data_IF_808289300231
#
_entry.id   IF_808289300231
#
_cell.length_a   1.000
_cell.length_b   1.000
_cell.length_c   1.000
_cell.angle_alpha   90.00
_cell.angle_beta   90.00
_cell.angle_gamma   90.00
#
_symmetry.space_group_name_H-M   'P 1'
#
loop_
_entity.id
_entity.type
_entity.pdbx_description
1 polymer ?
#
# COMPACT_ATOMS: atom_id res chain seq x y z
N UNK A 1 2.60 55.08 1.67
CA UNK A 1 3.20 53.98 2.53
C UNK A 1 2.94 52.53 1.92
N UNK A 2 3.60 51.74 0.74
CA UNK A 2 2.40 50.17 0.25
C UNK A 2 3.48 49.24 1.40
N UNK A 3 2.72 48.81 2.25
CA UNK A 3 3.17 47.76 2.99
C UNK A 3 3.94 46.03 2.06
N UNK A 4 5.06 46.24 1.85
CA UNK A 4 5.53 45.36 1.08
C UNK A 4 4.91 43.98 1.87
N UNK A 5 3.96 43.09 1.37
CA UNK A 5 3.43 42.34 1.56
C UNK A 5 4.51 40.59 1.29
N UNK A 6 5.05 40.42 2.30
CA UNK A 6 6.15 38.82 2.49
C UNK A 6 5.32 38.07 1.96
N UNK A 7 5.45 37.71 0.65
CA UNK A 7 5.42 36.53 0.07
C UNK A 7 5.98 35.22 0.80
N UNK A 8 5.04 35.13 2.08
CA UNK A 8 5.46 33.39 2.70
C UNK A 8 5.62 32.52 1.98
N UNK A 9 6.20 31.71 0.75
CA UNK A 9 6.41 31.19 -0.15
C UNK A 9 6.17 29.70 0.91
N UNK A 10 5.30 28.38 1.37
CA UNK A 10 5.12 27.38 1.53
C UNK A 10 5.48 26.92 0.69
N UNK A 11 6.99 26.11 1.17
CA UNK A 11 7.27 25.26 0.44
C UNK A 11 6.54 23.72 1.02
N UNK A 12 5.58 23.55 0.47
CA UNK A 12 5.06 22.04 0.97
C UNK A 12 6.03 20.70 0.84
N UNK A 13 6.12 20.06 1.77
CA UNK A 13 7.08 19.12 1.76
C UNK A 13 6.01 17.61 1.88
N UNK A 14 6.05 17.49 0.28
CA UNK A 14 5.15 15.86 0.10
C UNK A 14 6.28 14.79 0.64
N UNK A 15 5.78 14.14 1.79
CA UNK A 15 6.11 13.56 2.53
C UNK A 15 5.73 11.50 1.52
N UNK A 16 6.44 11.24 0.89
CA UNK A 16 5.99 9.82 0.36
C UNK A 16 5.87 8.65 1.59
N UNK A 17 5.02 8.37 1.57
CA UNK A 17 4.56 7.06 2.84
C UNK A 17 4.51 5.87 1.74
N UNK A 18 6.15 5.34 1.82
CA UNK A 18 6.54 3.95 1.29
C UNK A 18 5.87 2.70 2.08
N UNK A 19 4.75 2.33 1.03
CA UNK A 19 4.16 1.41 1.00
C UNK A 19 5.10 0.32 0.70
N UNK A 20 4.90 -0.60 1.88
CA UNK A 20 5.62 -1.69 2.17
C UNK A 20 5.00 -3.15 1.49
N UNK A 21 5.34 -3.83 0.03
CA UNK A 21 4.84 -5.06 -0.06
C UNK A 21 4.70 -5.73 1.11
N UNK A 22 3.59 -7.36 0.83
CA UNK A 22 3.61 -7.80 1.93
C UNK A 22 4.01 -9.21 1.40
N UNK A 23 4.66 -9.93 2.02
CA UNK A 23 5.81 -11.17 1.97
C UNK A 23 5.30 -12.37 1.03
N UNK A 24 5.83 -13.21 0.95
CA UNK A 24 4.90 -14.67 0.77
C UNK A 24 4.60 -15.12 1.84
N UNK A 25 3.27 -15.66 1.32
CA UNK A 25 2.52 -16.51 2.48
C UNK A 25 1.60 -15.38 3.94
N UNK A 26 1.84 -13.94 3.52
CA UNK A 26 1.65 -13.42 4.70
C UNK A 26 0.38 -12.69 4.16
N UNK A 27 -0.64 -12.42 5.23
CA UNK A 27 -2.20 -11.81 4.92
C UNK A 27 -1.78 -10.24 4.26
N UNK A 28 -2.86 -10.38 3.42
CA UNK A 28 -2.59 -9.08 2.39
C UNK A 28 -4.29 -8.71 2.62
N UNK A 29 -5.15 -9.19 3.59
CA UNK A 29 -6.74 -8.31 3.34
C UNK A 29 -7.33 -9.20 4.35
N UNK A 30 -8.84 -8.96 4.07
CA UNK A 30 -9.67 -9.44 4.98
C UNK A 30 -10.01 -8.27 6.16
N UNK A 31 -11.75 -8.83 6.19
CA UNK A 31 -12.11 -7.91 7.28
C UNK A 31 -11.52 -7.28 8.60
N UNK A 32 -11.71 -5.97 8.26
CA UNK A 32 -10.60 -4.91 9.31
C UNK A 32 -9.35 -5.54 9.19
N UNK A 33 -8.65 -5.83 8.54
CA UNK A 33 -7.50 -5.51 7.88
C UNK A 33 -6.93 -4.50 7.77
N UNK A 34 -6.21 -3.09 8.85
CA UNK A 34 -5.80 -1.92 8.45
C UNK A 34 -3.90 -2.05 7.56
N UNK A 35 -3.57 -2.92 7.37
CA UNK A 35 -2.40 -3.37 7.00
C UNK A 35 -2.12 -2.99 5.75
N UNK A 36 -1.08 -3.64 5.10
CA UNK A 36 -0.88 -3.42 3.41
C UNK A 36 -1.17 -4.83 2.63
N UNK A 37 -1.95 -4.48 1.76
CA UNK A 37 -2.64 -4.96 0.69
C UNK A 37 -2.46 -5.36 -0.35
N UNK A 38 -1.20 -4.76 -1.06
CA UNK A 38 -0.38 -5.19 -1.89
C UNK A 38 0.61 -6.25 -1.84
N UNK A 39 0.37 -7.01 -2.50
CA UNK A 39 1.61 -8.50 -2.62
C UNK A 39 2.99 -8.27 -3.19
N UNK A 40 3.97 -8.95 -2.80
CA UNK A 40 4.99 -8.53 -3.57
C UNK A 40 4.92 -9.09 -4.99
N UNK A 41 6.04 -8.48 -6.03
CA UNK A 41 5.85 -8.76 -7.38
C UNK A 41 5.49 -10.33 -7.72
N UNK A 42 5.06 -10.86 -8.45
CA UNK A 42 4.86 -12.59 -8.72
C UNK A 42 3.67 -12.96 -7.81
N UNK A 43 3.26 -12.45 -6.54
CA UNK A 43 1.89 -12.79 -5.87
C UNK A 43 0.56 -12.25 -5.78
N UNK A 44 -0.12 -12.64 -5.65
CA UNK A 44 -1.85 -12.43 -5.50
C UNK A 44 -2.40 -12.00 -4.20
N UNK A 45 -3.44 -11.54 -4.11
CA UNK A 45 -3.87 -11.55 -2.70
C UNK A 45 -4.92 -12.01 -2.98
N UNK A 46 -5.34 -13.48 -2.41
CA UNK A 46 -6.51 -14.57 -2.66
C UNK A 46 -7.31 -14.66 -1.41
N UNK A 47 -8.45 -14.21 -1.50
CA UNK A 47 -9.41 -14.87 -0.06
C UNK A 47 -8.95 -15.93 0.04
N UNK A 48 -8.84 -16.11 1.56
CA UNK A 48 -8.93 -17.58 1.94
C UNK A 48 -10.25 -18.32 3.09
N UNK A 49 -10.56 -16.29 4.04
CA UNK A 49 -11.99 -16.30 4.02
C UNK A 49 -12.10 -14.97 4.52
N UNK A 50 -12.99 -14.53 5.15
CA UNK A 50 -13.69 -13.28 4.64
C UNK A 50 -12.80 -12.11 5.75
N UNK A 51 -12.20 -12.72 6.78
CA UNK A 51 -11.02 -12.04 7.91
C UNK A 51 -9.47 -12.16 7.18
N UNK A 52 -9.64 -13.06 6.36
CA UNK A 52 -8.05 -13.46 6.29
C UNK A 52 -8.02 -13.26 4.65
N UNK A 53 -6.97 -12.91 3.70
CA UNK A 53 -6.50 -12.79 2.72
C UNK A 53 -5.20 -13.17 2.45
N UNK A 54 -4.54 -13.84 1.93
CA UNK A 54 -3.27 -14.58 1.43
C UNK A 54 -2.78 -14.40 0.50
N UNK A 55 -1.56 -13.61 0.45
CA UNK A 55 -0.31 -13.65 -0.96
C UNK A 55 0.03 -14.87 -1.20
N UNK A 56 -0.79 -15.81 -1.93
CA UNK A 56 0.05 -16.89 -2.64
C UNK A 56 0.18 -16.42 -4.09
N UNK A 57 1.22 -17.72 -4.48
CA UNK A 57 2.33 -17.39 -5.93
C UNK A 57 1.24 -17.29 -6.78
N UNK A 58 1.85 -16.17 -8.05
CA UNK A 58 1.08 -15.79 -8.90
C UNK A 58 1.88 -16.99 -10.42
N UNK A 59 1.81 -18.01 -9.86
CA UNK A 59 3.02 -19.08 -11.28
C UNK A 59 2.65 -19.44 -12.10
N UNK A 60 1.36 -18.81 -12.77
CA UNK A 60 0.81 -18.98 -13.97
C UNK A 60 0.58 -20.13 -14.62
N UNK A 61 1.15 -20.97 -13.90
CA UNK A 61 0.60 -23.06 -14.08
C UNK A 61 -0.31 -23.13 -13.52
N UNK A 62 -1.15 -22.85 -13.53
CA UNK A 62 -2.32 -23.62 -13.76
C UNK A 62 -2.50 -24.00 -15.28
N UNK A 63 -1.87 -24.82 -16.06
CA UNK A 63 -2.40 -25.61 -17.03
C UNK A 63 -3.67 -25.80 -17.03
#
# INVERSE_FOLDING_TARGET
>A
MIAKKLAVVIVSLAATVAVAAVPPYFQCGGKNWEGETECQTGWKCVEQNEWYFQCVQDDGDYC
#
